data_IF_616711225280
#
_entry.id   IF_616711225280
#
_cell.length_a   1.000
_cell.length_b   1.000
_cell.length_c   1.000
_cell.angle_alpha   90.00
_cell.angle_beta   90.00
_cell.angle_gamma   90.00
#
_symmetry.space_group_name_H-M   'P 1'
#
loop_
_entity.id
_entity.type
_entity.pdbx_description
1 polymer ?
#
# COMPACT_ATOMS: atom_id res chain seq x y z
N UNK A 1 3.19 -7.12 -17.87
CA UNK A 1 3.90 -6.34 -17.07
C UNK A 1 4.52 -7.89 -15.63
N UNK A 2 4.42 -8.69 -15.80
CA UNK A 2 4.79 -9.71 -14.57
C UNK A 2 5.97 -10.23 -15.19
N UNK A 3 6.57 -10.29 -16.56
CA UNK A 3 7.55 -10.70 -17.54
C UNK A 3 8.83 -9.95 -16.98
N UNK A 4 8.44 -8.83 -17.33
CA UNK A 4 9.12 -7.66 -17.11
C UNK A 4 9.40 -6.72 -15.57
N UNK A 5 8.71 -7.46 -14.45
CA UNK A 5 9.01 -7.01 -13.04
C UNK A 5 10.69 -6.77 -12.83
N UNK A 6 11.05 -7.63 -12.93
CA UNK A 6 12.46 -7.78 -12.58
C UNK A 6 13.28 -6.49 -13.44
N UNK A 7 12.68 -6.13 -14.56
CA UNK A 7 13.83 -5.02 -15.12
C UNK A 7 13.27 -4.10 -14.79
N UNK A 8 12.22 -3.59 -14.85
CA UNK A 8 11.21 -2.87 -14.40
C UNK A 8 12.24 -2.14 -12.91
N UNK A 9 11.91 -2.90 -12.20
CA UNK A 9 12.86 -3.18 -10.32
C UNK A 9 14.21 -2.50 -10.70
N UNK A 10 14.65 -3.00 -11.51
CA UNK A 10 16.29 -2.67 -11.58
C UNK A 10 16.77 -1.50 -12.19
N UNK A 11 15.93 -0.69 -13.29
CA UNK A 11 16.00 0.29 -13.33
C UNK A 11 15.86 1.27 -12.30
N UNK A 12 14.82 1.36 -12.06
CA UNK A 12 14.15 2.06 -10.48
C UNK A 12 14.93 1.84 -9.02
N UNK A 13 15.91 0.70 -9.02
CA UNK A 13 16.71 0.93 -8.39
C UNK A 13 17.82 1.46 -8.47
N UNK A 14 18.57 1.77 -9.93
CA UNK A 14 19.68 2.11 -10.57
C UNK A 14 19.31 3.77 -10.42
N UNK A 15 17.97 3.99 -10.49
CA UNK A 15 18.44 5.55 -11.00
C UNK A 15 17.39 6.57 -9.69
N UNK A 16 17.46 5.20 -8.63
CA UNK A 16 17.46 5.87 -6.88
C UNK A 16 18.61 6.38 -6.32
N UNK A 17 19.57 5.24 -7.24
CA UNK A 17 20.90 5.23 -6.72
C UNK A 17 21.90 6.22 -7.02
N UNK A 18 21.44 7.05 -8.45
CA UNK A 18 22.32 7.68 -9.30
C UNK A 18 21.31 9.21 -9.19
N UNK A 19 20.13 9.36 -7.68
CA UNK A 19 19.71 10.78 -7.62
C UNK A 19 18.87 11.28 -9.21
N UNK A 20 18.48 10.18 -9.94
CA UNK A 20 17.44 10.08 -11.09
C UNK A 20 16.29 10.15 -10.66
N UNK A 21 15.44 11.35 -10.94
CA UNK A 21 13.90 11.64 -10.65
C UNK A 21 13.05 10.19 -11.97
N UNK A 22 12.35 9.27 -11.59
CA UNK A 22 11.79 8.82 -12.37
C UNK A 22 10.03 8.99 -11.49
N UNK A 23 9.20 9.74 -11.67
CA UNK A 23 8.24 9.84 -10.56
C UNK A 23 7.24 9.25 -11.71
N UNK A 24 6.85 8.97 -12.90
CA UNK A 24 5.97 8.66 -13.17
C UNK A 24 6.08 6.82 -13.37
N UNK A 25 7.64 6.32 -13.29
CA UNK A 25 7.89 4.95 -13.97
C UNK A 25 7.50 4.45 -12.33
N UNK A 26 7.83 5.40 -11.24
CA UNK A 26 7.82 4.56 -9.92
C UNK A 26 6.24 4.90 -9.24
N UNK A 27 6.04 5.59 -9.79
CA UNK A 27 4.22 5.82 -9.47
C UNK A 27 3.56 4.64 -10.38
N UNK A 28 3.56 4.55 -11.65
CA UNK A 28 3.15 3.20 -12.47
C UNK A 28 3.29 2.05 -11.55
N UNK A 29 4.02 1.22 -11.45
CA UNK A 29 5.10 0.37 -10.75
C UNK A 29 4.31 0.46 -9.53
N UNK A 30 3.99 1.25 -8.37
CA UNK A 30 3.86 0.92 -6.84
C UNK A 30 1.97 0.92 -7.44
N UNK A 31 1.42 1.65 -8.08
CA UNK A 31 0.22 1.61 -8.64
C UNK A 31 -0.49 -0.05 -9.09
N UNK A 32 0.59 -0.75 -9.83
CA UNK A 32 0.34 -2.04 -10.07
C UNK A 32 0.81 -3.06 -9.28
N UNK A 33 1.12 -2.63 -8.37
CA UNK A 33 1.48 -3.58 -7.09
C UNK A 33 0.21 -3.21 -5.98
N UNK A 34 -0.25 -2.33 -6.05
CA UNK A 34 -1.13 -2.11 -4.99
C UNK A 34 -2.76 -2.62 -5.36
N UNK A 35 -2.69 -2.56 -6.77
CA UNK A 35 -4.21 -3.14 -7.73
C UNK A 35 -4.18 -4.99 -7.91
N UNK A 36 -2.89 -5.12 -7.61
CA UNK A 36 -2.55 -6.64 -8.17
C UNK A 36 -2.14 -7.40 -6.54
N UNK A 37 -2.13 -6.68 -4.97
CA UNK A 37 -2.38 -6.95 -3.92
C UNK A 37 -3.22 -7.39 -3.41
N UNK A 38 -3.42 -8.59 -3.07
CA UNK A 38 -4.82 -9.51 -1.87
C UNK A 38 -4.76 -8.41 -0.92
N UNK A 39 -3.57 -7.95 -0.31
CA UNK A 39 -3.78 -7.54 1.14
C UNK A 39 -3.26 -6.17 0.93
N UNK A 40 -3.46 -5.25 1.65
CA UNK A 40 -3.14 -3.46 1.19
C UNK A 40 -2.58 -2.79 2.91
N UNK A 41 -1.63 -1.75 3.03
CA UNK A 41 -1.44 -1.85 4.52
C UNK A 41 -1.96 -0.62 4.99
N UNK A 42 -3.58 -0.26 4.38
CA UNK A 42 -4.62 0.45 4.81
C UNK A 42 -4.89 0.05 5.56
N UNK A 43 -4.90 -1.34 6.23
CA UNK A 43 -5.59 -1.63 7.62
C UNK A 43 -4.82 -0.87 8.39
N UNK A 44 -3.97 -0.69 8.75
CA UNK A 44 -2.84 0.72 9.49
C UNK A 44 -3.36 1.58 9.82
N UNK A 45 -3.80 2.42 8.69
CA UNK A 45 -4.31 3.44 8.36
C UNK A 45 -5.72 3.47 9.32
N UNK A 46 -6.75 2.40 8.89
CA UNK A 46 -8.08 2.21 9.43
C UNK A 46 -7.54 2.09 10.80
N UNK A 47 -7.51 1.37 11.51
CA UNK A 47 -6.65 1.02 12.47
C UNK A 47 -6.00 2.11 13.61
N UNK A 48 -5.55 3.51 12.90
CA UNK A 48 -5.27 4.69 13.11
C UNK A 48 -6.58 6.01 13.21
N UNK A 49 -7.17 5.83 12.20
CA UNK A 49 -8.91 6.56 12.31
C UNK A 49 -9.11 5.75 13.46
N UNK A 50 -9.24 4.74 13.89
CA UNK A 50 -10.58 3.91 15.08
C UNK A 50 -10.05 4.64 16.12
N UNK A 51 -8.53 4.24 16.46
CA UNK A 51 -7.08 4.70 17.44
C UNK A 51 -7.86 6.33 17.92
N UNK A 52 -7.56 7.13 16.98
CA UNK A 52 -7.95 8.74 17.68
C UNK A 52 -9.22 9.16 16.94
N UNK A 53 -9.77 8.73 16.11
CA UNK A 53 -11.25 9.48 15.93
C UNK A 53 -12.41 8.68 15.67
N UNK A 54 -12.29 7.11 16.56
CA UNK A 54 -13.69 6.29 16.45
C UNK A 54 -14.17 6.41 15.14
N UNK A 55 -13.42 6.00 13.93
CA UNK A 55 -14.16 5.84 12.91
C UNK A 55 -14.48 4.36 12.35
N UNK A 56 -14.66 3.29 13.21
CA UNK A 56 -14.69 2.24 13.24
C UNK A 56 -13.59 1.80 12.20
N UNK A 57 -13.81 0.24 12.38
CA UNK A 57 -12.91 -0.85 11.70
C UNK A 57 -13.99 -2.16 10.88
N UNK A 58 -13.33 -2.67 9.76
CA UNK A 58 -14.16 -3.46 9.23
C UNK A 58 -12.84 -4.98 9.69
N UNK A 59 -13.66 -5.93 10.37
CA UNK A 59 -12.76 -6.90 10.20
C UNK A 59 -12.60 -8.26 9.40
N UNK A 60 -11.49 -8.99 8.81
CA UNK A 60 -11.79 -9.36 7.81
C UNK A 60 -12.85 -10.67 7.31
N UNK A 61 -13.28 -11.44 8.65
CA UNK A 61 -14.38 -12.03 8.60
C UNK A 61 -15.41 -11.63 9.03
N UNK A 62 -15.59 -10.45 8.75
CA UNK A 62 -17.09 -9.78 9.76
C UNK A 62 -17.53 -8.82 8.05
N UNK A 63 -18.62 -8.53 8.37
CA UNK A 63 -19.70 -7.50 8.34
C UNK A 63 -19.93 -6.52 9.16
N UNK A 64 -19.18 -6.39 10.20
CA UNK A 64 -19.93 -5.36 11.27
C UNK A 64 -18.59 -4.26 11.50
N UNK A 65 -18.99 -3.24 11.30
CA UNK A 65 -17.84 -2.13 11.62
C UNK A 65 -18.11 -1.78 13.08
N UNK A 66 -16.57 -2.01 13.96
CA UNK A 66 -16.64 -1.66 15.02
C UNK A 66 -15.57 -0.72 15.59
N UNK A 67 -15.75 -0.55 16.84
CA UNK A 67 -14.77 0.35 17.22
C UNK A 67 -13.92 -0.24 18.27
N UNK A 68 -12.40 -0.37 17.95
CA UNK A 68 -11.77 -1.37 18.89
C UNK A 68 -11.35 -0.65 20.10
N UNK A 69 -11.28 -1.55 20.87
CA UNK A 69 -11.09 -1.09 22.44
C UNK A 69 -9.48 -1.45 22.58
N UNK A 70 -9.07 0.01 22.75
CA UNK A 70 -6.90 0.33 22.72
C UNK A 70 -6.74 0.18 23.80
N UNK A 71 -7.50 0.01 25.01
CA UNK A 71 -6.95 0.43 26.21
C UNK A 71 -6.30 -0.65 26.99
#
# INVERSE_FOLDING_TARGET
MNKNRASISNVLQITTKYNIPTPVLSASLNWFNNVTSVDNPSNMIQAQRDYFGRHKVQLIDSSNDINIDWD
#
